data_IF_970807980163
#
_entry.id   IF_970807980163
#
_cell.length_a   1.000
_cell.length_b   1.000
_cell.length_c   1.000
_cell.angle_alpha   90.00
_cell.angle_beta   90.00
_cell.angle_gamma   90.00
#
_symmetry.space_group_name_H-M   'P 1'
#
loop_
_entity.id
_entity.type
_entity.pdbx_description
1 polymer ?
#
# COMPACT_ATOMS: atom_id res chain seq x y z
N UNK A 1 21.09 -0.83 38.19
CA UNK A 1 19.73 -1.13 37.12
C UNK A 1 19.47 -0.80 35.91
N UNK A 2 19.71 -1.40 34.51
CA UNK A 2 20.03 -1.27 33.76
C UNK A 2 18.83 -0.90 32.65
N UNK A 3 18.66 0.19 32.36
CA UNK A 3 17.33 -0.05 31.45
C UNK A 3 17.42 -0.45 29.99
N UNK A 4 16.59 -1.51 29.71
CA UNK A 4 16.72 -2.27 28.03
C UNK A 4 16.33 -1.16 27.01
N UNK A 5 17.31 -0.54 26.40
CA UNK A 5 18.06 -0.05 25.04
C UNK A 5 17.00 -0.59 24.28
N UNK A 6 16.19 -0.59 23.68
CA UNK A 6 14.77 -1.26 22.43
C UNK A 6 15.67 -0.92 21.10
N UNK A 7 16.27 -1.60 20.43
CA UNK A 7 17.06 -1.52 18.88
C UNK A 7 16.01 -2.28 17.68
N UNK A 8 15.01 -1.36 17.67
CA UNK A 8 14.38 -1.90 16.05
C UNK A 8 15.19 -2.44 15.25
N UNK A 9 15.55 -3.73 15.01
CA UNK A 9 16.35 -4.12 13.52
C UNK A 9 15.56 -4.44 12.70
N UNK A 10 14.99 -3.15 11.76
CA UNK A 10 14.30 -2.86 11.02
C UNK A 10 13.90 -4.33 10.23
N UNK A 11 13.45 -5.29 10.15
CA UNK A 11 13.73 -6.83 9.68
C UNK A 11 13.17 -6.51 8.02
N UNK A 12 14.39 -7.03 7.10
CA UNK A 12 13.86 -6.76 5.69
C UNK A 12 12.44 -6.71 5.24
N UNK A 13 12.25 -5.15 4.52
CA UNK A 13 10.94 -4.81 3.94
C UNK A 13 10.86 -5.72 2.88
N UNK A 14 9.56 -6.79 3.53
CA UNK A 14 9.16 -7.91 2.27
C UNK A 14 8.61 -7.67 0.68
N UNK A 15 9.44 -8.07 0.24
CA UNK A 15 8.98 -7.33 -1.40
C UNK A 15 7.58 -7.66 -1.72
N UNK A 16 7.17 -8.99 -1.32
CA UNK A 16 5.47 -9.00 -1.26
C UNK A 16 4.99 -7.65 -0.72
N UNK A 17 5.00 -7.12 0.00
CA UNK A 17 4.18 -5.72 0.55
C UNK A 17 4.08 -5.07 -0.49
N UNK A 18 5.43 -4.81 -1.22
CA UNK A 18 5.53 -3.99 -2.32
C UNK A 18 4.96 -3.88 -3.79
N UNK A 19 4.76 -5.63 -3.71
CA UNK A 19 4.02 -5.51 -4.98
C UNK A 19 2.56 -5.08 -4.73
N UNK A 20 2.07 -5.88 -3.59
CA UNK A 20 0.81 -5.33 -3.10
C UNK A 20 0.18 -4.05 -3.08
N UNK A 21 1.43 -3.51 -2.73
CA UNK A 21 1.02 -1.82 -2.92
C UNK A 21 1.21 -1.30 -4.33
N UNK A 22 1.88 -1.64 -4.80
CA UNK A 22 1.94 -1.37 -6.65
C UNK A 22 0.87 -1.68 -7.21
N UNK A 23 -0.04 -2.76 -6.49
CA UNK A 23 -1.42 -3.61 -7.36
C UNK A 23 -2.55 -2.74 -6.87
N UNK A 24 -2.68 -1.74 -5.31
CA UNK A 24 -3.39 -0.84 -4.99
C UNK A 24 -3.32 0.64 -5.75
N UNK A 25 -1.94 0.87 -6.06
CA UNK A 25 -1.99 1.82 -6.99
C UNK A 25 -2.55 1.97 -8.43
N UNK A 26 -2.16 0.65 -8.72
CA UNK A 26 -1.94 0.63 -9.99
C UNK A 26 -4.17 0.67 -10.30
N UNK A 27 -4.81 -0.23 -9.41
CA UNK A 27 -6.12 -0.19 -9.35
C UNK A 27 -7.09 1.35 -9.06
N UNK A 28 -6.16 1.71 -8.04
CA UNK A 28 -6.87 3.40 -8.08
C UNK A 28 -6.48 3.89 -9.49
N UNK A 29 -5.40 3.57 -9.99
CA UNK A 29 -5.27 4.53 -11.18
C UNK A 29 -5.98 4.04 -12.76
N UNK A 30 -6.11 2.92 -12.56
CA UNK A 30 -6.95 2.06 -13.25
C UNK A 30 -8.26 2.91 -13.49
N UNK A 31 -9.25 2.82 -12.33
CA UNK A 31 -10.25 3.50 -12.04
C UNK A 31 -10.35 4.47 -11.84
N UNK A 32 -9.48 5.66 -11.68
CA UNK A 32 -9.18 6.65 -12.41
C UNK A 32 -9.41 7.53 -13.63
N UNK A 33 -8.54 6.51 -14.40
CA UNK A 33 -8.43 6.18 -15.85
C UNK A 33 -9.97 5.45 -16.49
N UNK A 34 -10.05 4.81 -15.94
CA UNK A 34 -11.54 4.22 -16.37
C UNK A 34 -12.68 5.26 -16.16
N UNK A 35 -12.77 6.33 -15.56
CA UNK A 35 -14.27 7.44 -15.05
C UNK A 35 -13.59 8.59 -16.39
N UNK A 36 -12.28 8.69 -16.56
CA UNK A 36 -11.82 9.97 -17.59
C UNK A 36 -11.80 9.09 -18.51
N UNK A 37 -11.69 7.99 -19.05
CA UNK A 37 -11.94 6.89 -20.32
C UNK A 37 -13.26 7.24 -20.64
N UNK A 38 -14.12 6.65 -19.80
CA UNK A 38 -15.55 6.78 -19.81
C UNK A 38 -16.03 8.49 -20.52
N UNK A 39 -15.81 9.43 -19.89
CA UNK A 39 -16.09 10.66 -20.44
C UNK A 39 -15.65 11.03 -21.26
N UNK A 40 -14.21 10.51 -21.66
CA UNK A 40 -13.97 10.74 -22.93
C UNK A 40 -14.30 9.77 -24.05
N UNK A 41 -14.82 8.83 -24.25
CA UNK A 41 -15.55 7.69 -24.81
C UNK A 41 -16.86 8.53 -25.18
N UNK A 42 -18.03 8.97 -24.33
CA UNK A 42 -18.94 9.16 -24.57
C UNK A 42 -19.62 10.62 -24.63
N UNK A 43 -18.35 11.62 -24.57
CA UNK A 43 -18.61 13.25 -24.64
C UNK A 43 -18.96 13.40 -26.03
N UNK A 44 -18.12 12.79 -27.30
CA UNK A 44 -18.35 13.46 -28.47
C UNK A 44 -19.94 12.40 -28.89
N UNK A 45 -20.50 11.50 -28.05
CA UNK A 45 -21.96 11.35 -28.52
C UNK A 45 -22.83 12.02 -28.49
N UNK A 46 -22.63 12.36 -27.08
CA UNK A 46 -23.22 13.34 -26.45
C UNK A 46 -23.43 14.80 -27.06
N UNK A 47 -22.49 15.65 -27.93
CA UNK A 47 -22.49 16.81 -28.47
C UNK A 47 -22.78 16.44 -29.80
N UNK A 48 -23.04 15.62 -30.35
CA UNK A 48 -24.04 15.46 -31.51
C UNK A 48 -24.68 15.47 -31.97
N UNK A 49 -25.40 15.73 -32.83
CA UNK A 49 -27.03 16.28 -33.38
C UNK A 49 -27.78 14.89 -33.12
N UNK A 50 -28.04 13.94 -33.43
CA UNK A 50 -29.21 13.26 -32.86
C UNK A 50 -29.12 12.91 -31.31
N UNK A 51 -30.88 12.89 -31.48
CA UNK A 51 -31.08 12.57 -30.02
C UNK A 51 -31.17 11.66 -29.72
N UNK A 52 -31.04 10.39 -30.46
CA UNK A 52 -31.28 9.02 -29.54
C UNK A 52 -29.83 8.84 -29.40
N UNK A 53 -28.74 8.76 -30.79
CA UNK A 53 -27.59 8.75 -30.17
C UNK A 53 -26.81 8.89 -28.51
N UNK A 54 -27.20 10.38 -28.38
CA UNK A 54 -26.94 10.99 -27.03
C UNK A 54 -27.55 10.28 -25.88
N UNK A 55 -29.04 9.91 -26.11
CA UNK A 55 -29.82 9.46 -24.81
C UNK A 55 -28.97 8.24 -24.62
N UNK A 56 -28.38 6.67 -25.55
CA UNK A 56 -28.20 5.69 -25.69
C UNK A 56 -26.87 5.96 -25.16
N UNK A 57 -26.06 6.38 -25.40
CA UNK A 57 -24.46 7.10 -24.86
C UNK A 57 -24.55 7.57 -23.59
N UNK A 58 -25.44 8.45 -22.83
CA UNK A 58 -25.42 8.82 -21.71
C UNK A 58 -26.06 7.92 -20.92
N UNK A 59 -27.29 6.69 -21.50
CA UNK A 59 -27.01 5.83 -20.55
C UNK A 59 -26.23 4.83 -20.27
N UNK A 60 -25.74 4.42 -21.22
CA UNK A 60 -24.18 3.71 -21.52
C UNK A 60 -23.12 3.97 -20.02
N UNK A 61 -23.16 5.53 -20.54
CA UNK A 61 -21.90 6.32 -19.77
C UNK A 61 -22.60 6.09 -18.12
N UNK A 62 -24.00 6.58 -17.84
CA UNK A 62 -24.45 6.34 -16.43
C UNK A 62 -24.05 4.96 -16.00
N UNK A 63 -24.43 3.87 -16.69
CA UNK A 63 -23.96 2.62 -16.37
C UNK A 63 -22.62 2.13 -15.98
N UNK A 64 -21.77 2.76 -16.79
CA UNK A 64 -20.10 2.29 -16.97
C UNK A 64 -19.69 2.74 -15.80
N UNK A 65 -20.44 4.52 -15.28
CA UNK A 65 -19.54 5.20 -14.08
C UNK A 65 -20.45 4.47 -13.00
N UNK A 66 -21.47 4.44 -13.04
CA UNK A 66 -22.27 3.37 -12.15
C UNK A 66 -21.62 2.13 -11.45
N UNK A 67 -21.09 1.30 -11.91
CA UNK A 67 -20.44 -0.24 -12.32
C UNK A 67 -19.16 0.29 -11.81
N UNK A 68 -18.23 1.49 -12.18
CA UNK A 68 -17.15 2.19 -11.65
C UNK A 68 -17.15 2.11 -10.14
N UNK A 69 -17.89 3.20 -9.71
CA UNK A 69 -18.05 3.52 -8.96
C UNK A 69 -18.51 3.09 -7.43
N UNK A 70 -19.43 1.58 -7.65
CA UNK A 70 -19.92 0.40 -7.20
C UNK A 70 -18.61 -0.38 -6.42
N UNK A 71 -17.90 -0.80 -7.95
CA UNK A 71 -16.92 -1.73 -7.96
C UNK A 71 -15.48 -1.31 -6.97
N UNK A 72 -15.29 0.45 -7.59
CA UNK A 72 -14.44 1.08 -6.75
C UNK A 72 -13.98 0.67 -5.64
N UNK A 73 -15.34 1.41 -4.48
CA UNK A 73 -15.10 0.56 -2.90
C UNK A 73 -14.32 -0.38 -2.66
N UNK A 74 -15.19 -1.42 -3.05
CA UNK A 74 -15.14 -2.85 -2.53
C UNK A 74 -14.16 -3.27 -2.99
N UNK A 75 -13.26 -3.10 -4.22
CA UNK A 75 -11.75 -3.69 -4.58
C UNK A 75 -11.03 -2.23 -3.98
N UNK A 76 -11.40 -1.49 -3.50
CA UNK A 76 -10.21 -1.00 -2.47
C UNK A 76 -10.27 -1.51 -1.47
N UNK A 77 -11.56 -1.71 -0.86
CA UNK A 77 -11.56 -2.21 0.77
C UNK A 77 -10.57 -3.72 0.56
N UNK A 78 -10.92 -4.36 -0.70
CA UNK A 78 -10.67 -5.97 -1.16
C UNK A 78 -8.95 -5.73 -0.34
N UNK A 79 -8.41 -4.55 -1.38
CA UNK A 79 -6.79 -4.78 -2.33
C UNK A 79 -6.33 -4.27 -0.83
N UNK A 80 -7.07 -2.93 0.21
CA UNK A 80 -6.78 -2.41 1.18
C UNK A 80 -6.39 -2.83 2.15
N UNK A 81 -7.44 -4.03 2.44
CA UNK A 81 -6.85 -5.33 3.15
C UNK A 81 -6.24 -6.36 3.64
N UNK A 82 -6.29 -6.50 2.19
CA UNK A 82 -4.91 -7.34 1.57
C UNK A 82 -3.40 -6.33 1.92
N UNK A 83 -3.34 -5.47 1.68
CA UNK A 83 -2.46 -4.34 2.02
C UNK A 83 -2.28 -4.35 3.26
N UNK A 84 -3.09 -4.74 4.20
CA UNK A 84 -3.04 -4.56 5.86
C UNK A 84 -2.42 -5.36 6.47
N UNK A 85 -2.93 -6.66 6.04
CA UNK A 85 -2.79 -8.43 6.00
C UNK A 85 -1.25 -8.39 5.46
N UNK A 86 -0.75 -7.59 4.46
CA UNK A 86 0.12 -8.17 4.01
C UNK A 86 1.65 -7.68 4.80
N UNK A 87 1.50 -6.24 5.21
CA UNK A 87 1.76 -5.65 5.97
C UNK A 87 2.45 -6.23 7.06
N UNK A 88 3.08 -7.41 6.90
CA UNK A 88 3.97 -7.85 8.51
C UNK A 88 3.88 -6.72 9.69
N UNK A 89 3.66 -7.47 10.89
CA UNK A 89 3.80 -6.96 11.86
C UNK A 89 5.28 -6.14 12.43
N UNK A 90 5.37 -4.80 12.67
CA UNK A 90 6.62 -4.58 13.43
C UNK A 90 6.95 -5.54 14.54
N UNK A 91 8.02 -5.94 14.24
CA UNK A 91 8.96 -6.62 15.11
C UNK A 91 9.51 -5.31 15.70
N UNK A 92 9.37 -5.57 17.04
CA UNK A 92 10.36 -4.62 17.82
C UNK A 92 11.70 -5.62 18.64
N UNK A 93 12.70 -5.85 17.90
CA UNK A 93 13.86 -6.62 18.69
C UNK A 93 14.25 -5.17 19.35
N UNK A 94 14.05 -6.30 20.62
CA UNK A 94 14.88 -5.83 21.86
C UNK A 94 16.81 -6.41 21.26
N UNK A 95 17.68 -5.12 21.19
CA UNK A 95 19.06 -5.21 21.32
C UNK A 95 19.22 -6.26 22.80
N UNK A 96 19.61 -7.12 22.73
CA UNK A 96 20.01 -7.70 24.13
C UNK A 96 21.37 -7.44 24.36
N UNK A 97 21.46 -6.71 25.58
CA UNK A 97 22.38 -6.10 26.06
C UNK A 97 24.08 -6.66 25.99
N UNK A 98 24.04 -7.74 25.88
CA UNK A 98 25.44 -8.75 26.00
C UNK A 98 26.40 -8.31 25.40
N UNK A 99 26.26 -8.05 23.65
CA UNK A 99 27.15 -7.72 23.04
C UNK A 99 28.32 -5.91 23.61
N UNK A 100 27.74 -5.73 24.52
CA UNK A 100 28.45 -4.32 25.13
C UNK A 100 29.29 -4.88 26.32
N UNK A 101 28.78 -6.26 26.77
CA UNK A 101 29.43 -6.39 28.12
C UNK A 101 30.68 -7.16 28.04
N UNK A 102 30.73 -8.15 26.56
CA UNK A 102 31.85 -8.70 26.42
C UNK A 102 32.86 -7.60 25.78
N UNK A 103 32.75 -6.85 25.54
CA UNK A 103 33.89 -5.44 24.96
C UNK A 103 34.18 -4.62 26.20
N UNK A 104 33.70 -4.74 27.15
CA UNK A 104 34.10 -3.75 28.60
C UNK A 104 35.06 -4.43 29.13
N UNK A 105 35.44 -5.88 29.06
CA UNK A 105 36.51 -6.34 30.05
C UNK A 105 37.76 -6.02 29.56
N UNK A 106 38.87 -4.90 29.92
CA UNK A 106 39.97 -5.46 29.54
C UNK A 106 40.92 -6.18 30.54
N UNK A 107 41.57 -7.09 30.30
CA UNK A 107 42.28 -7.84 30.85
C UNK A 107 42.86 -7.20 32.03
N UNK A 108 43.03 -7.81 33.32
CA UNK A 108 43.32 -6.99 34.81
C UNK A 108 44.69 -7.36 34.46
N UNK A 109 45.78 -5.99 34.71
CA UNK A 109 46.75 -6.41 34.58
C UNK A 109 46.85 -6.23 36.24
N UNK A 110 47.92 -6.83 36.89
CA UNK A 110 48.58 -7.27 38.15
C UNK A 110 48.82 -8.43 39.00
N UNK A 111 50.17 -9.09 39.00
CA UNK A 111 50.79 -9.18 40.16
C UNK A 111 51.03 -10.45 40.32
N UNK A 112 52.36 -11.06 40.02
CA UNK A 112 53.48 -11.71 41.33
C UNK A 112 54.76 -11.61 40.54
N UNK A 113 55.70 -11.24 41.29
CA UNK A 113 56.00 -11.38 42.51
C UNK A 113 57.73 -11.85 42.06
#
# INVERSE_FOLDING_TARGET
>A
MAEPVLLEVRERRSRFGRVVKWSFWGFQLLMLLGSLGTCAAVTPFLAGPDPEVAIGAGMFGAMAIGTLWTLWPLGTVVLGLLLLLTRGRKRLIQALPEASAARASPPEAGGRG
#
